data_IF_463899793943
#
_entry.id   IF_463899793943
#
_cell.length_a   1.000
_cell.length_b   1.000
_cell.length_c   1.000
_cell.angle_alpha   90.00
_cell.angle_beta   90.00
_cell.angle_gamma   90.00
#
_symmetry.space_group_name_H-M   'P 1'
#
loop_
_entity.id
_entity.type
_entity.pdbx_description
1 polymer ?
#
# COMPACT_ATOMS: atom_id res chain seq x y z
N UNK A 1 14.33 -3.00 -18.83
CA UNK A 1 13.52 -1.92 -18.43
C UNK A 1 11.99 -2.07 -19.03
N UNK A 2 11.41 -3.02 -19.51
CA UNK A 2 10.16 -3.32 -19.84
C UNK A 2 9.49 -4.20 -18.31
N UNK A 3 10.15 -5.12 -18.12
CA UNK A 3 10.11 -5.59 -16.87
C UNK A 3 9.88 -5.15 -15.64
N UNK A 4 10.38 -4.01 -15.55
CA UNK A 4 10.68 -2.55 -14.48
C UNK A 4 8.85 -1.70 -14.64
N UNK A 5 8.92 -1.72 -15.70
CA UNK A 5 7.84 -0.70 -15.92
C UNK A 5 6.13 -1.45 -15.77
N UNK A 6 6.41 -2.51 -16.15
CA UNK A 6 5.23 -3.47 -15.66
C UNK A 6 5.46 -4.26 -14.35
N UNK A 7 6.28 -4.17 -13.95
CA UNK A 7 6.13 -4.14 -11.95
C UNK A 7 5.71 -3.14 -11.56
N UNK A 8 5.98 -1.73 -12.03
CA UNK A 8 5.61 -0.76 -11.19
C UNK A 8 4.12 -0.51 -11.72
N UNK A 9 3.43 -0.57 -12.69
CA UNK A 9 2.16 -0.95 -13.15
C UNK A 9 1.31 -1.76 -12.22
N UNK A 10 2.14 -2.88 -11.65
CA UNK A 10 1.06 -3.92 -11.24
C UNK A 10 1.44 -3.67 -9.65
N UNK A 11 2.40 -2.84 -9.16
CA UNK A 11 2.05 -2.63 -7.95
C UNK A 11 1.48 -1.25 -8.10
N UNK A 12 1.06 -0.48 -8.62
CA UNK A 12 0.04 0.79 -8.09
C UNK A 12 -1.19 0.17 -8.31
N UNK A 13 -1.75 -0.81 -9.52
CA UNK A 13 -3.05 -1.41 -9.59
C UNK A 13 -3.71 -2.36 -8.52
N UNK A 14 -2.29 -3.38 -8.00
CA UNK A 14 -3.34 -4.21 -6.97
C UNK A 14 -2.84 -2.93 -5.97
N UNK A 15 -2.02 -2.23 -5.38
CA UNK A 15 -2.62 -1.06 -4.64
C UNK A 15 -3.57 -0.23 -4.39
N UNK A 16 -4.09 0.20 -5.54
CA UNK A 16 -5.23 1.08 -6.19
C UNK A 16 -6.36 0.37 -5.83
N UNK A 17 -6.50 -1.23 -6.20
CA UNK A 17 -7.74 -2.10 -6.05
C UNK A 17 -8.03 -2.11 -4.97
N UNK A 18 -6.96 -2.91 -4.27
CA UNK A 18 -7.03 -3.03 -2.63
C UNK A 18 -7.73 -2.21 -1.84
N UNK A 19 -7.08 -0.96 -2.05
CA UNK A 19 -7.00 0.55 -1.24
C UNK A 19 -8.35 0.70 -1.49
N UNK A 20 -8.89 0.89 -3.14
CA UNK A 20 -11.03 1.21 -3.39
C UNK A 20 -11.61 0.09 -2.68
N UNK A 21 -11.24 -1.09 -2.29
CA UNK A 21 -12.04 -1.95 -1.63
C UNK A 21 -12.31 -1.76 -0.54
N UNK A 22 -11.14 -1.39 0.24
CA UNK A 22 -11.15 -1.50 1.80
C UNK A 22 -11.83 0.09 2.18
N UNK A 23 -11.43 1.63 1.46
CA UNK A 23 -12.10 2.57 1.62
C UNK A 23 -13.44 2.60 1.41
N UNK A 24 -13.83 1.78 0.55
CA UNK A 24 -15.61 2.04 0.18
C UNK A 24 -16.33 0.91 1.29
N UNK A 25 -15.54 -0.33 1.70
CA UNK A 25 -16.42 -0.80 2.43
C UNK A 25 -16.14 -0.63 3.66
N UNK A 26 -14.46 0.55 4.51
CA UNK A 26 -14.59 0.38 6.15
C UNK A 26 -14.65 2.11 6.03
N UNK A 27 -15.06 2.58 4.96
CA UNK A 27 -15.78 4.23 5.22
C UNK A 27 -16.91 4.42 6.28
N UNK A 28 -17.47 3.54 6.20
CA UNK A 28 -19.10 3.53 6.82
C UNK A 28 -18.78 2.70 7.63
N UNK A 29 -18.11 1.59 7.76
CA UNK A 29 -17.99 0.14 9.25
C UNK A 29 -17.08 1.07 10.43
N UNK A 30 -15.92 1.34 10.09
CA UNK A 30 -14.86 2.21 10.86
C UNK A 30 -14.63 3.11 10.83
N UNK A 31 -14.43 4.03 9.75
CA UNK A 31 -13.48 5.64 9.83
C UNK A 31 -14.68 6.04 10.32
N UNK A 32 -15.63 6.36 9.37
CA UNK A 32 -17.30 7.71 10.30
C UNK A 32 -17.48 7.27 11.45
N UNK A 33 -17.34 5.96 12.07
CA UNK A 33 -17.42 5.68 13.59
C UNK A 33 -16.81 6.05 14.39
N UNK A 34 -15.42 5.68 13.90
CA UNK A 34 -13.69 6.29 15.09
C UNK A 34 -12.95 7.51 14.72
N UNK A 35 -13.87 7.89 13.52
CA UNK A 35 -12.80 9.40 13.24
C UNK A 35 -13.46 10.25 12.69
N UNK A 36 -15.03 9.97 12.86
CA UNK A 36 -15.66 11.49 12.25
C UNK A 36 -15.49 12.59 12.52
N UNK A 37 -14.52 13.35 13.62
CA UNK A 37 -14.32 14.56 13.62
C UNK A 37 -13.01 14.82 12.73
N UNK A 38 -12.31 13.45 12.05
CA UNK A 38 -11.14 13.93 11.78
C UNK A 38 -11.32 13.46 10.01
N UNK A 39 -12.28 13.36 9.77
CA UNK A 39 -11.85 12.98 8.13
C UNK A 39 -12.96 14.25 7.81
N UNK A 40 -11.94 14.38 6.85
CA UNK A 40 -12.14 16.17 5.63
C UNK A 40 -13.42 15.27 4.85
N UNK A 41 -14.46 16.61 4.80
CA UNK A 41 -15.20 16.40 3.71
C UNK A 41 -15.37 15.97 2.70
N UNK A 42 -13.89 16.49 2.22
CA UNK A 42 -13.68 16.30 0.65
C UNK A 42 -12.04 15.56 0.70
N UNK A 43 -11.96 14.55 0.23
CA UNK A 43 -10.16 13.66 -0.47
C UNK A 43 -9.65 14.84 -0.77
N UNK A 44 -8.24 15.27 -0.23
CA UNK A 44 -7.21 15.48 -0.38
C UNK A 44 -6.38 14.72 -1.55
N UNK A 45 -6.54 15.55 -2.43
CA UNK A 45 -5.75 14.75 -3.69
C UNK A 45 -4.61 14.14 -3.89
N UNK A 46 -3.69 15.72 -3.39
CA UNK A 46 -2.18 16.04 -3.29
C UNK A 46 -1.70 14.50 -2.54
N UNK A 47 -1.73 14.60 -0.92
CA UNK A 47 -0.94 14.00 -0.08
C UNK A 47 -1.95 12.54 -0.74
N UNK A 48 -2.71 12.37 -1.07
CA UNK A 48 -3.15 10.42 -1.74
C UNK A 48 -2.42 10.43 -2.72
N UNK A 49 -2.48 10.88 -3.44
CA UNK A 49 -1.04 10.92 -4.67
C UNK A 49 0.47 10.47 -4.53
N UNK A 50 0.48 11.54 -3.51
CA UNK A 50 1.73 11.27 -2.95
C UNK A 50 1.53 10.19 -2.19
N UNK A 51 1.37 9.37 -1.22
CA UNK A 51 1.20 8.60 -0.55
C UNK A 51 1.36 7.28 -1.69
N UNK A 52 0.49 7.24 -2.90
CA UNK A 52 0.85 6.37 -3.72
C UNK A 52 2.30 6.01 -3.77
N UNK A 53 2.33 7.39 -4.83
CA UNK A 53 3.61 6.77 -5.58
C UNK A 53 5.19 6.62 -4.24
N UNK A 54 4.81 7.04 -3.19
CA UNK A 54 5.89 6.62 -2.07
C UNK A 54 5.99 5.40 -1.73
N UNK A 55 4.63 5.09 -1.00
CA UNK A 55 4.60 3.54 -1.09
C UNK A 55 5.00 2.71 -1.93
N UNK A 56 4.18 2.99 -3.24
CA UNK A 56 5.33 1.90 -4.42
C UNK A 56 6.37 1.80 -5.02
N UNK A 57 6.80 2.78 -4.68
CA UNK A 57 8.52 3.39 -4.47
C UNK A 57 9.13 2.62 -3.25
N UNK A 58 8.76 2.84 -2.43
CA UNK A 58 8.94 1.41 -0.76
C UNK A 58 8.72 -0.29 -1.15
N UNK A 59 7.48 0.20 -1.70
CA UNK A 59 7.47 -1.95 -2.57
C UNK A 59 8.50 -2.22 -3.30
N UNK A 60 8.55 -1.44 -4.39
CA UNK A 60 9.75 -1.77 -5.65
C UNK A 60 11.01 -1.57 -5.08
N UNK A 61 11.35 -0.54 -4.49
CA UNK A 61 12.89 -0.86 -3.93
C UNK A 61 13.35 -1.94 -2.35
N UNK A 62 12.25 -2.30 -1.32
CA UNK A 62 12.30 -3.31 -0.69
C UNK A 62 11.82 -4.69 -0.76
N UNK A 63 11.04 -4.56 -1.84
CA UNK A 63 10.81 -5.79 -2.38
C UNK A 63 11.04 -6.23 -3.29
N UNK A 64 9.87 -5.68 -4.51
CA UNK A 64 9.97 -6.20 -5.92
C UNK A 64 11.21 -6.11 -6.63
N UNK A 65 12.47 -5.36 -7.05
CA UNK A 65 13.66 -5.33 -7.08
C UNK A 65 14.45 -6.06 -6.34
N UNK A 66 15.15 -6.12 -5.39
CA UNK A 66 15.43 -7.67 -4.85
C UNK A 66 14.58 -9.04 -4.98
N UNK A 67 13.89 -9.17 -4.62
CA UNK A 67 12.68 -10.18 -5.34
C UNK A 67 13.11 -11.02 -6.79
N UNK A 68 12.97 -9.83 -7.85
CA UNK A 68 13.10 -9.93 -8.96
C UNK A 68 14.42 -10.61 -9.40
N UNK A 69 15.93 -9.65 -8.94
CA UNK A 69 17.10 -9.70 -9.15
C UNK A 69 17.91 -11.14 -8.42
N UNK A 70 17.36 -11.05 -7.24
CA UNK A 70 17.64 -12.46 -6.21
C UNK A 70 17.22 -13.62 -6.39
N UNK A 71 16.17 -13.38 -7.73
CA UNK A 71 15.10 -15.09 -8.00
C UNK A 71 14.64 -15.43 -6.08
N UNK A 72 13.88 -14.30 -5.61
CA UNK A 72 13.15 -15.01 -4.39
C UNK A 72 12.19 -15.72 -4.64
N UNK A 73 12.04 -16.82 -3.23
CA UNK A 73 11.07 -17.35 -3.69
C UNK A 73 9.32 -17.09 -3.23
N UNK A 74 8.38 -17.58 -3.95
CA UNK A 74 7.31 -16.69 -3.72
C UNK A 74 6.90 -16.84 -1.88
N UNK A 75 7.18 -17.62 -0.89
CA UNK A 75 6.94 -17.16 0.24
C UNK A 75 7.36 -16.68 0.79
N UNK A 76 8.96 -16.01 0.41
CA UNK A 76 10.01 -15.36 0.84
C UNK A 76 8.94 -14.04 0.70
N UNK A 77 8.48 -14.04 -0.54
CA UNK A 77 8.20 -12.88 -1.15
C UNK A 77 6.75 -12.06 -0.49
N UNK A 78 5.62 -13.15 -0.27
CA UNK A 78 5.14 -12.81 0.73
C UNK A 78 4.95 -12.34 2.13
N UNK A 79 6.19 -13.73 2.68
CA UNK A 79 6.60 -13.24 4.02
C UNK A 79 7.33 -11.55 4.64
N UNK A 80 7.81 -10.99 3.38
CA UNK A 80 8.34 -9.82 3.80
C UNK A 80 7.20 -8.57 3.12
N UNK A 81 6.56 -8.59 2.33
CA UNK A 81 5.17 -8.18 1.90
C UNK A 81 4.35 -7.67 3.18
N UNK A 82 4.14 -9.27 3.60
CA UNK A 82 3.28 -8.98 5.02
C UNK A 82 3.92 -8.33 6.91
N UNK A 83 5.11 -8.44 6.56
CA UNK A 83 5.77 -7.89 7.56
C UNK A 83 6.25 -6.29 6.87
N UNK A 84 5.98 -5.43 6.05
CA UNK A 84 6.14 -4.43 5.74
C UNK A 84 4.74 -3.70 6.14
N UNK A 85 3.95 -4.50 5.62
CA UNK A 85 2.25 -3.96 6.12
C UNK A 85 2.28 -4.05 7.50
N UNK A 86 2.21 -4.93 8.26
CA UNK A 86 2.73 -5.00 9.70
C UNK A 86 3.00 -3.71 10.52
N UNK A 87 4.71 -3.43 9.74
CA UNK A 87 5.38 -2.52 10.46
C UNK A 87 4.85 -1.06 9.99
N UNK A 88 4.49 -0.85 8.53
CA UNK A 88 3.20 0.19 8.18
C UNK A 88 1.99 0.55 9.13
N UNK A 89 1.29 -0.32 9.17
CA UNK A 89 -0.05 -0.76 10.20
C UNK A 89 -0.01 -0.70 11.73
N UNK A 90 0.71 -1.52 11.49
CA UNK A 90 0.83 -1.98 13.16
C UNK A 90 1.75 -1.14 14.54
N UNK A 91 2.46 0.15 13.36
CA UNK A 91 2.94 1.47 13.86
C UNK A 91 1.58 2.50 14.22
N UNK A 92 1.15 2.57 13.19
CA UNK A 92 -0.33 3.45 13.64
C UNK A 92 -0.79 3.11 14.61
N UNK A 93 -1.72 1.64 14.87
CA UNK A 93 -2.38 1.27 15.54
C UNK A 93 -1.75 0.82 17.11
N UNK A 94 -0.61 1.44 17.18
CA UNK A 94 0.19 1.26 18.53
C UNK A 94 -0.04 2.28 19.30
N UNK A 95 -0.06 3.45 18.72
CA UNK A 95 -0.39 4.73 19.30
C UNK A 95 -1.80 5.56 18.68
#
# INVERSE_FOLDING_TARGET
MPRTAAAVIATLLSMGVLDAIWLTTMTTRLYRKQLSGLLLDTPSWAPAIAFYLLYAVGVMVLIVRPALDGEWSLGRVVAVGALLGLVAYGTYDLT
#
